data_IF_409614549719
#
_entry.id   IF_409614549719
#
_cell.length_a   1.000
_cell.length_b   1.000
_cell.length_c   1.000
_cell.angle_alpha   90.00
_cell.angle_beta   90.00
_cell.angle_gamma   90.00
#
_symmetry.space_group_name_H-M   'P 1'
#
loop_
_entity.id
_entity.type
_entity.pdbx_description
1 polymer ?
#
# COMPACT_ATOMS: atom_id res chain seq x y z
N UNK A 1 -15.34 -7.23 14.62
CA UNK A 1 -15.52 -6.49 14.50
C UNK A 1 -14.95 -6.04 13.22
N UNK A 2 -15.08 -5.27 12.70
CA UNK A 2 -14.79 -4.76 11.46
C UNK A 2 -13.18 -4.13 11.64
N UNK A 3 -12.83 -4.33 10.14
CA UNK A 3 -11.35 -3.65 10.30
C UNK A 3 -11.11 -2.28 9.99
N UNK A 4 -10.61 -0.88 9.96
CA UNK A 4 -10.23 -0.09 8.71
C UNK A 4 -9.15 0.39 9.02
N UNK A 5 -8.20 0.30 7.73
CA UNK A 5 -6.98 0.38 7.72
C UNK A 5 -6.83 1.98 7.32
N UNK A 6 -5.69 2.94 7.88
CA UNK A 6 -5.54 4.17 6.97
C UNK A 6 -4.34 3.81 6.73
N UNK A 7 -4.24 3.68 5.54
CA UNK A 7 -2.86 4.03 5.04
C UNK A 7 -1.84 4.66 4.90
N UNK A 8 -0.42 4.67 5.21
CA UNK A 8 0.56 5.88 4.80
C UNK A 8 1.80 5.64 5.14
N UNK A 9 2.63 4.97 4.45
CA UNK A 9 3.53 3.81 4.75
C UNK A 9 4.71 4.40 3.75
N UNK A 10 6.04 4.46 4.02
CA UNK A 10 6.86 4.43 2.94
C UNK A 10 7.70 2.72 2.67
N UNK A 11 7.11 1.86 3.21
CA UNK A 11 8.26 0.76 3.84
C UNK A 11 8.78 0.50 5.14
N UNK A 12 9.09 -0.74 5.18
CA UNK A 12 9.71 -1.13 5.95
C UNK A 12 10.98 -0.58 6.54
N UNK A 13 11.55 -0.41 7.78
CA UNK A 13 12.27 -0.07 8.55
C UNK A 13 13.34 -0.77 7.97
N UNK A 14 15.08 0.04 7.18
CA UNK A 14 16.02 -0.65 6.69
C UNK A 14 16.85 -0.86 7.80
N UNK A 15 17.41 -1.84 7.50
CA UNK A 15 18.91 -2.59 8.74
C UNK A 15 19.37 -3.55 8.97
N UNK A 16 20.22 -3.31 9.54
CA UNK A 16 20.90 -4.86 9.81
C UNK A 16 20.56 -5.60 11.09
N UNK A 17 20.18 -4.72 11.98
CA UNK A 17 19.29 -4.91 13.22
C UNK A 17 17.77 -5.79 13.29
N UNK A 18 17.31 -4.82 11.97
CA UNK A 18 15.96 -5.73 11.73
C UNK A 18 15.46 -6.75 11.33
N UNK A 19 16.83 -7.02 10.11
CA UNK A 19 17.27 -8.54 9.60
C UNK A 19 17.69 -9.30 10.82
N UNK A 20 18.50 -9.74 11.57
CA UNK A 20 18.93 -10.30 12.55
C UNK A 20 17.55 -10.78 13.44
N UNK A 21 16.85 -9.60 14.14
CA UNK A 21 15.78 -9.65 14.53
C UNK A 21 14.77 -10.55 13.76
N UNK A 22 14.48 -10.67 12.67
CA UNK A 22 14.04 -11.71 12.07
C UNK A 22 12.70 -11.08 11.60
N UNK A 23 12.85 -9.79 10.75
CA UNK A 23 11.71 -8.74 10.36
C UNK A 23 10.42 -9.62 9.76
N UNK A 24 11.71 -10.51 8.38
CA UNK A 24 10.76 -11.52 7.99
C UNK A 24 9.72 -12.57 8.06
N UNK A 25 10.07 -13.24 9.35
CA UNK A 25 8.76 -13.81 10.04
C UNK A 25 7.88 -12.57 10.87
N UNK A 26 8.52 -11.66 11.35
CA UNK A 26 7.66 -10.59 12.06
C UNK A 26 6.57 -9.86 11.16
N UNK A 27 6.78 -9.90 10.00
CA UNK A 27 6.26 -9.31 9.11
C UNK A 27 5.01 -9.73 8.35
N UNK A 28 5.28 -10.91 8.22
CA UNK A 28 4.36 -11.71 7.66
C UNK A 28 3.30 -12.23 8.93
N UNK A 29 3.22 -12.01 10.12
CA UNK A 29 2.26 -11.96 10.71
C UNK A 29 0.99 -11.43 10.47
N UNK A 30 1.48 -9.78 10.05
CA UNK A 30 0.55 -9.15 9.95
C UNK A 30 -0.59 -9.35 8.29
N UNK A 31 0.24 -10.15 7.60
CA UNK A 31 -0.12 -10.49 6.47
C UNK A 31 -1.30 -11.44 6.52
N UNK A 32 -0.72 -12.47 7.39
CA UNK A 32 -1.17 -14.02 7.96
C UNK A 32 -2.71 -13.08 8.44
N UNK A 33 -2.49 -12.89 9.54
CA UNK A 33 -3.46 -11.95 10.23
C UNK A 33 -4.65 -10.95 9.23
N UNK A 34 -4.39 -10.50 8.29
CA UNK A 34 -5.39 -9.78 7.72
C UNK A 34 -5.95 -10.78 6.95
N UNK A 35 -4.92 -11.54 6.02
CA UNK A 35 -5.40 -12.56 5.27
C UNK A 35 -6.42 -13.88 5.56
N UNK A 36 -6.35 -13.91 7.45
CA UNK A 36 -7.34 -14.73 8.16
C UNK A 36 -8.58 -14.23 8.31
N UNK A 37 -8.60 -12.82 8.28
CA UNK A 37 -9.73 -12.25 9.05
C UNK A 37 -11.19 -12.12 7.89
N UNK A 38 -12.01 -13.11 8.48
CA UNK A 38 -13.23 -12.97 7.74
C UNK A 38 -13.94 -11.66 7.75
N UNK A 39 -13.91 -10.86 9.00
CA UNK A 39 -14.83 -9.77 9.21
C UNK A 39 -14.39 -8.57 8.12
N UNK A 40 -15.84 -7.99 7.76
CA UNK A 40 -15.87 -6.68 7.13
C UNK A 40 -14.32 -5.99 7.10
N UNK A 41 -13.57 -6.00 5.95
CA UNK A 41 -12.41 -4.69 6.05
C UNK A 41 -12.29 -3.78 4.67
N UNK A 42 -11.96 -2.57 5.49
CA UNK A 42 -11.96 -1.52 4.58
C UNK A 42 -10.57 -0.89 4.89
N UNK A 43 -9.93 0.15 3.73
CA UNK A 43 -8.48 0.77 3.61
C UNK A 43 -9.30 2.07 3.39
N UNK A 44 -8.24 3.04 3.45
CA UNK A 44 -7.85 4.40 3.12
C UNK A 44 -6.63 4.23 3.01
N UNK A 45 -6.16 4.72 1.03
CA UNK A 45 -5.11 5.37 1.10
C UNK A 45 -4.53 6.34 1.41
N UNK A 46 -4.01 7.27 2.23
CA UNK A 46 -4.19 9.02 2.79
C UNK A 46 -2.95 8.98 1.91
N UNK A 47 -1.78 8.47 1.99
CA UNK A 47 -0.41 9.07 1.19
C UNK A 47 0.66 8.45 0.58
N UNK A 48 1.19 7.62 1.10
CA UNK A 48 2.37 7.03 0.91
C UNK A 48 2.12 5.71 1.48
N UNK A 49 2.19 4.76 -0.53
CA UNK A 49 1.84 3.10 -0.11
C UNK A 49 2.61 2.67 -1.11
N UNK A 50 3.68 1.75 -0.40
CA UNK A 50 5.22 1.49 -1.29
C UNK A 50 5.04 -0.05 -0.82
N UNK A 51 5.91 -0.50 -1.93
CA UNK A 51 6.35 -1.97 -1.84
C UNK A 51 6.17 -2.58 -0.98
N UNK A 52 6.63 -3.88 -0.29
CA UNK A 52 6.09 -4.21 1.04
C UNK A 52 5.71 -4.31 1.76
N UNK A 53 5.81 -2.74 2.07
CA UNK A 53 4.95 -2.21 3.55
C UNK A 53 3.31 -2.26 3.10
N UNK A 54 3.03 -1.86 1.78
CA UNK A 54 1.62 -1.78 1.12
C UNK A 54 0.58 -2.72 1.12
N UNK A 55 1.78 -4.32 0.55
CA UNK A 55 1.13 -5.74 1.03
C UNK A 55 1.23 -5.65 2.19
N UNK A 56 1.76 -5.40 3.10
CA UNK A 56 1.66 -5.68 4.39
C UNK A 56 0.69 -4.98 5.39
N UNK A 57 -0.55 -4.34 4.40
CA UNK A 57 -1.94 -3.73 4.81
C UNK A 57 -2.59 -4.27 4.54
N UNK A 58 -2.45 -5.28 3.66
CA UNK A 58 -3.63 -6.26 2.80
C UNK A 58 -4.28 -5.84 1.71
N UNK A 59 -3.58 -4.46 1.37
CA UNK A 59 -4.70 -3.80 0.08
C UNK A 59 -4.71 -4.37 -0.91
N UNK A 60 -3.44 -5.21 -1.46
CA UNK A 60 -3.28 -6.11 -2.75
C UNK A 60 -5.09 -6.79 -2.84
N UNK A 61 -4.92 -7.87 -3.87
CA UNK A 61 -5.61 -8.84 -4.40
C UNK A 61 -5.35 -9.54 -3.82
N UNK A 62 -6.40 -10.31 -3.38
CA UNK A 62 -5.76 -11.74 -2.77
C UNK A 62 -5.81 -11.61 -1.33
N UNK A 63 -5.38 -10.23 -0.79
CA UNK A 63 -5.55 -10.32 0.49
C UNK A 63 -7.42 -10.01 1.55
N UNK A 64 -8.10 -10.22 0.80
CA UNK A 64 -9.34 -10.31 1.27
C UNK A 64 -10.29 -8.87 1.90
N UNK A 65 -9.40 -7.48 1.10
CA UNK A 65 -9.95 -6.15 1.68
C UNK A 65 -10.91 -6.36 0.98
N UNK A 66 -12.06 -5.84 1.15
CA UNK A 66 -13.52 -5.62 0.85
C UNK A 66 -13.15 -4.50 0.08
N UNK A 67 -13.09 -2.84 0.12
CA UNK A 67 -13.02 -1.93 -0.22
C UNK A 67 -11.73 -0.93 0.14
N UNK A 68 -11.29 -0.54 -1.11
CA UNK A 68 -10.15 0.19 -1.14
C UNK A 68 -10.20 1.49 -1.39
N UNK A 69 -10.22 2.49 -0.41
CA UNK A 69 -10.65 4.22 -1.23
C UNK A 69 -9.15 4.72 -1.14
N UNK A 70 -9.21 6.22 -1.88
CA UNK A 70 -8.01 6.24 -1.91
C UNK A 70 -7.86 7.84 -1.98
N UNK A 71 -7.08 8.79 -1.52
CA UNK A 71 -7.23 10.14 -1.04
C UNK A 71 -6.45 10.82 -2.67
N UNK A 72 -7.09 11.81 -2.92
CA UNK A 72 -6.25 12.40 -3.84
C UNK A 72 -4.48 12.88 -4.18
N UNK A 73 -4.11 12.89 -2.66
CA UNK A 73 -2.57 12.92 -1.91
C UNK A 73 -2.11 11.58 -1.80
N UNK A 74 -3.11 10.44 -2.07
CA UNK A 74 -2.20 8.97 -1.97
C UNK A 74 -1.00 8.67 -3.43
N UNK A 75 -0.17 8.37 -3.30
CA UNK A 75 1.22 7.91 -4.18
C UNK A 75 1.55 6.54 -3.96
N UNK A 76 0.90 5.23 -5.21
CA UNK A 76 1.06 4.37 -4.68
C UNK A 76 1.92 3.54 -5.70
N UNK A 77 3.20 2.44 -5.22
CA UNK A 77 4.07 2.38 -6.05
C UNK A 77 5.34 1.04 -5.59
N UNK A 78 5.92 0.46 -6.76
CA UNK A 78 7.21 -0.29 -5.88
C UNK A 78 7.72 0.11 -4.92
N UNK A 79 8.24 1.25 -5.17
CA UNK A 79 9.12 2.56 -4.37
C UNK A 79 8.81 4.00 -4.46
N UNK A 80 9.48 4.61 -3.61
CA UNK A 80 9.49 6.35 -3.98
C UNK A 80 9.99 7.09 -4.98
N UNK A 81 9.74 8.02 -5.65
CA UNK A 81 10.38 8.39 -6.90
C UNK A 81 11.49 8.42 -6.97
N UNK A 82 12.06 9.37 -5.62
CA UNK A 82 13.77 9.60 -5.42
C UNK A 82 14.64 8.18 -5.33
N UNK A 83 14.12 7.07 -5.17
CA UNK A 83 14.04 5.81 -5.04
C UNK A 83 14.63 5.23 -6.39
N UNK A 84 13.53 5.43 -7.20
CA UNK A 84 13.44 4.63 -8.21
C UNK A 84 14.03 5.11 -9.47
N UNK A 85 14.27 6.95 -9.48
CA UNK A 85 15.27 7.18 -10.12
C UNK A 85 16.55 7.30 -9.76
N UNK A 86 17.34 6.96 -8.42
CA UNK A 86 18.70 6.01 -8.31
C UNK A 86 19.05 5.25 -8.76
N UNK A 87 17.77 4.65 -8.57
CA UNK A 87 17.88 2.76 -9.21
C UNK A 87 17.87 3.16 -10.52
N UNK A 88 17.28 3.72 -11.53
CA UNK A 88 17.15 3.39 -12.98
C UNK A 88 17.99 4.47 -13.83
N UNK A 89 18.82 6.05 -13.04
CA UNK A 89 19.35 6.72 -14.07
C UNK A 89 20.73 6.81 -13.18
N UNK A 90 21.15 5.93 -12.18
CA UNK A 90 22.64 6.21 -11.39
C UNK A 90 23.24 6.75 -12.10
N UNK A 91 23.50 5.86 -13.65
CA UNK A 91 24.89 6.49 -14.48
C UNK A 91 24.25 7.60 -15.20
N UNK A 92 23.06 7.70 -15.75
CA UNK A 92 23.24 9.12 -16.12
C UNK A 92 23.24 10.49 -15.26
N UNK A 93 22.79 10.10 -14.34
CA UNK A 93 22.79 11.36 -13.00
C UNK A 93 24.38 11.46 -12.85
N UNK A 94 25.62 10.68 -12.98
CA UNK A 94 26.84 10.27 -12.69
C UNK A 94 27.68 11.10 -14.06
N UNK A 95 26.66 10.92 -15.04
CA UNK A 95 27.27 11.20 -16.36
C UNK A 95 26.68 12.95 -16.54
N UNK A 96 25.81 12.88 -16.32
CA UNK A 96 24.90 14.58 -16.50
C UNK A 96 25.97 15.84 -15.57
N UNK A 97 26.39 17.05 -16.75
CA UNK A 97 27.10 18.15 -16.46
C UNK A 97 26.31 18.60 -15.13
N UNK A 98 24.97 18.30 -15.11
CA UNK A 98 24.62 18.97 -13.61
C UNK A 98 23.94 17.69 -13.04
N UNK A 99 24.36 16.71 -12.04
CA UNK A 99 23.32 15.89 -11.96
C UNK A 99 22.48 16.10 -10.88
N UNK A 100 22.19 17.11 -10.30
CA UNK A 100 21.64 17.73 -9.33
C UNK A 100 19.81 18.28 -9.93
N UNK A 101 20.20 18.90 -10.68
CA UNK A 101 19.71 19.26 -12.22
C UNK A 101 18.58 18.51 -12.86
N UNK A 102 19.18 17.18 -13.09
CA UNK A 102 18.83 16.17 -14.06
C UNK A 102 18.08 15.29 -13.04
N UNK A 103 18.82 14.98 -11.76
CA UNK A 103 17.88 14.10 -10.73
C UNK A 103 16.65 14.87 -10.40
N UNK A 104 17.00 15.61 -9.89
CA UNK A 104 15.16 16.32 -9.64
C UNK A 104 14.25 16.85 -10.66
N UNK A 105 15.17 17.13 -11.86
CA UNK A 105 14.38 16.49 -13.27
C UNK A 105 13.46 15.23 -13.24
N UNK A 106 13.89 14.23 -13.10
CA UNK A 106 13.87 12.77 -13.54
C UNK A 106 12.48 12.58 -12.22
N UNK A 107 13.08 13.11 -10.95
CA UNK A 107 11.96 12.79 -9.67
C UNK A 107 10.61 13.62 -10.04
N UNK A 108 10.61 14.57 -10.90
CA UNK A 108 9.47 15.46 -11.23
C UNK A 108 8.21 14.47 -12.46
N UNK A 109 9.55 14.54 -13.71
CA UNK A 109 9.04 13.45 -14.23
C UNK A 109 7.97 12.01 -13.58
N UNK A 110 9.27 11.42 -12.89
CA UNK A 110 8.49 9.96 -12.28
C UNK A 110 7.38 10.22 -11.54
N UNK A 111 7.11 11.79 -10.58
CA UNK A 111 5.96 11.74 -9.77
C UNK A 111 4.68 12.10 -10.88
N UNK A 112 4.74 12.73 -11.59
CA UNK A 112 3.52 13.17 -12.89
C UNK A 112 3.35 12.07 -13.64
N UNK A 113 4.49 10.99 -13.72
CA UNK A 113 4.02 9.58 -14.52
C UNK A 113 3.19 8.58 -13.60
N UNK A 114 3.32 7.99 -12.19
CA UNK A 114 3.57 7.41 -12.17
C UNK A 114 3.07 7.11 -10.28
N UNK A 115 3.37 8.78 -9.91
CA UNK A 115 2.92 9.05 -8.17
C UNK A 115 1.35 10.24 -8.44
N UNK A 116 0.79 10.16 -9.33
CA UNK A 116 -0.52 11.06 -9.52
C UNK A 116 -1.34 9.40 -9.12
N UNK A 117 -2.65 10.23 -8.07
CA UNK A 117 -3.34 9.57 -7.72
C UNK A 117 -4.65 8.90 -8.88
N UNK A 118 -4.48 9.70 -9.89
CA UNK A 118 -5.85 9.20 -10.75
C UNK A 118 -4.57 8.78 -11.66
N UNK A 119 -3.67 8.43 -12.09
CA UNK A 119 -2.70 7.36 -13.29
C UNK A 119 -2.62 6.19 -12.70
N UNK A 120 -2.49 5.94 -10.92
CA UNK A 120 -3.25 5.36 -10.38
C UNK A 120 -4.41 4.67 -10.11
N UNK A 121 -5.68 5.18 -10.20
CA UNK A 121 -6.93 4.45 -10.03
C UNK A 121 -7.13 4.02 -11.66
N UNK A 122 -6.89 4.54 -12.80
CA UNK A 122 -6.97 4.07 -13.77
C UNK A 122 -6.21 3.21 -14.27
N UNK A 123 -5.04 2.21 -13.21
CA UNK A 123 -4.23 1.43 -13.69
C UNK A 123 -4.42 0.32 -12.43
N UNK A 124 -4.55 0.33 -11.23
CA UNK A 124 -4.62 -0.15 -9.91
C UNK A 124 -6.03 -0.51 -10.14
N UNK A 125 -6.41 -1.96 -10.53
CA UNK A 125 -8.08 -2.42 -10.90
C UNK A 125 -8.62 -2.57 -9.16
N UNK A 126 -7.88 -2.42 -8.26
CA UNK A 126 -9.02 -2.36 -6.38
C UNK A 126 -9.10 -1.63 -6.05
N UNK A 127 -8.41 -0.66 -6.53
CA UNK A 127 -9.19 0.68 -6.01
C UNK A 127 -10.49 1.21 -6.49
N UNK A 128 -11.58 1.18 -5.44
CA UNK A 128 -12.79 1.95 -5.93
C UNK A 128 -13.18 3.06 -6.21
N UNK A 129 -12.74 3.97 -5.67
CA UNK A 129 -12.98 5.36 -5.82
C UNK A 129 -11.91 6.21 -5.09
N UNK A 130 -11.19 7.46 -5.65
CA UNK A 130 -11.01 8.73 -5.25
C UNK A 130 -11.47 9.16 -4.29
N UNK A 131 -11.50 9.24 -3.45
CA UNK A 131 -12.29 10.03 -2.29
C UNK A 131 -11.38 11.67 -1.60
N UNK A 132 -12.25 12.44 -1.38
CA UNK A 132 -11.92 13.91 -0.74
C UNK A 132 -12.01 13.38 0.82
N UNK A 133 -10.67 13.68 1.40
CA UNK A 133 -10.46 13.36 2.65
C UNK A 133 -11.12 13.70 3.53
N UNK A 134 -12.57 14.80 3.86
CA UNK A 134 -13.78 14.88 4.27
C UNK A 134 -14.96 14.24 4.07
N UNK A 135 -14.49 13.30 2.70
CA UNK A 135 -15.30 12.38 2.68
C UNK A 135 -15.37 10.99 3.61
N UNK A 136 -14.14 10.78 4.04
CA UNK A 136 -13.89 9.33 4.25
C UNK A 136 -14.91 8.48 5.35
N UNK A 137 -15.45 9.73 6.41
CA UNK A 137 -16.25 9.10 7.18
C UNK A 137 -17.39 8.89 6.60
N UNK A 138 -18.21 9.36 5.80
CA UNK A 138 -19.45 9.40 5.00
C UNK A 138 -19.29 7.87 4.49
N UNK A 139 -18.14 7.56 3.50
CA UNK A 139 -17.89 6.66 2.57
C UNK A 139 -17.32 5.21 3.46
N UNK A 140 -16.41 5.38 4.58
CA UNK A 140 -16.95 4.23 5.78
C UNK A 140 -17.99 3.57 5.96
N UNK A 141 -19.16 4.89 6.59
CA UNK A 141 -20.00 4.46 7.02
C UNK A 141 -21.27 3.50 6.30
N UNK A 142 -20.97 3.79 4.76
CA UNK A 142 -21.49 3.66 3.75
C UNK A 142 -21.49 2.24 3.34
N UNK A 143 -20.13 2.50 3.23
CA UNK A 143 -19.24 0.93 2.54
C UNK A 143 -19.78 -0.59 4.01
N UNK A 144 -19.31 0.16 5.23
CA UNK A 144 -19.82 -0.67 6.78
C UNK A 144 -21.31 -1.46 6.03
N UNK A 145 -22.14 -0.20 6.16
CA UNK A 145 -23.98 -1.19 6.12
C UNK A 145 -23.49 -1.88 4.91
N UNK A 146 -23.10 -1.81 3.85
CA UNK A 146 -22.91 -2.55 2.68
C UNK A 146 -22.19 -4.30 2.80
N UNK A 147 -21.29 -4.21 3.25
CA UNK A 147 -21.04 -5.11 3.82
C UNK A 147 -20.79 -5.85 5.39
N UNK A 148 -21.92 -5.15 5.61
CA UNK A 148 -22.34 -5.76 7.38
C UNK A 148 -22.40 -7.08 7.75
N UNK A 149 -22.96 -7.58 6.25
CA UNK A 149 -23.79 -9.12 6.37
C UNK A 149 -22.62 -10.09 5.95
N UNK A 150 -21.59 -9.75 5.43
CA UNK A 150 -20.51 -10.21 4.52
C UNK A 150 -20.66 -11.91 5.16
N UNK A 151 -20.39 -12.90 5.26
CA UNK A 151 -20.14 -14.47 5.57
C UNK A 151 -19.20 -14.98 4.38
N UNK A 152 -18.13 -15.65 4.87
CA UNK A 152 -16.63 -15.82 3.84
C UNK A 152 -16.33 -17.48 4.79
N UNK A 153 -16.46 -18.59 4.30
CA UNK A 153 -16.30 -19.65 4.82
C UNK A 153 -15.14 -20.25 4.80
N UNK A 154 -13.74 -20.04 5.29
CA UNK A 154 -12.53 -20.85 5.73
C UNK A 154 -12.36 -21.93 5.25
N UNK A 155 -11.60 -22.30 4.81
CA UNK A 155 -11.32 -23.92 4.23
C UNK A 155 -10.86 -24.44 5.71
N UNK A 156 -12.03 -25.83 5.63
CA UNK A 156 -11.36 -26.68 6.61
C UNK A 156 -10.27 -27.05 7.41
N UNK A 157 -9.88 -26.82 8.56
CA UNK A 157 -8.33 -27.17 9.02
C UNK A 157 -8.33 -26.84 10.57
N UNK A 158 -7.94 -28.12 11.18
CA UNK A 158 -7.68 -27.42 12.83
C UNK A 158 -7.33 -26.46 13.11
N UNK A 159 -6.28 -25.71 12.49
CA UNK A 159 -5.76 -24.01 12.72
C UNK A 159 -5.03 -24.29 11.60
N UNK A 160 -4.36 -22.37 11.23
CA UNK A 160 -3.39 -22.32 10.56
C UNK A 160 -2.31 -22.71 11.35
N UNK A 161 -0.92 -22.18 10.56
CA UNK A 161 0.43 -21.84 10.47
C UNK A 161 1.14 -20.88 10.58
N UNK A 162 0.46 -20.03 11.68
CA UNK A 162 1.33 -18.45 11.34
C UNK A 162 2.82 -18.31 11.95
N UNK A 163 3.20 -17.68 11.18
CA UNK A 163 4.62 -17.05 11.78
C UNK A 163 5.22 -16.71 13.08
N UNK A 164 5.55 -17.58 14.20
CA UNK A 164 5.97 -16.91 15.18
C UNK A 164 7.40 -16.85 15.43
#
# INVERSE_FOLDING_TARGET
IPIVLLVDTPGYLPGKAQEHAGIIHHGAKVLYALSEATVPKLAVLMRKVYGGAALGMGILPGFGTDLVFAWPTAEVGAMGAEQAVELFYADDIKQAEKPEEFRAQKVKEYNELYADSLALASQVTYVQDIIEPRETRRCLTRSLQLIQDKKLEPYPKRHGNMPL
#
